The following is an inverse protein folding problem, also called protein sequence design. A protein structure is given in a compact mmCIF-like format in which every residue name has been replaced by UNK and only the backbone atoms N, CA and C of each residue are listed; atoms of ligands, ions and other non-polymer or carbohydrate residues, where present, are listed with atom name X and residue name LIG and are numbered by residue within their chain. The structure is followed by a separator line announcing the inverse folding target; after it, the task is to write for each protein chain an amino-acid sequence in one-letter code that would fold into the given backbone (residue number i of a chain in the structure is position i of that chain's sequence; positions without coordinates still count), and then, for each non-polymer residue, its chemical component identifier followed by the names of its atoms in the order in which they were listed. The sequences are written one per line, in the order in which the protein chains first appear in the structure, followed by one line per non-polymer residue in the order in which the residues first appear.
data_IF_102669894202
#
_entry.id   IF_102669894202
#
_cell.length_a   1.000
_cell.length_b   1.000
_cell.length_c   1.000
_cell.angle_alpha   90.00
_cell.angle_beta   90.00
_cell.angle_gamma   90.00
#
_symmetry.space_group_name_H-M   'P 1'
#
loop_
_entity.id
_entity.type
_entity.pdbx_description
1 polymer ?
#
# COMPACT_ATOMS: atom_id res chain seq x y z
N UNK A 1 -3.89 33.31 -18.75
CA UNK A 1 -2.86 33.93 -17.82
C UNK A 1 -1.88 32.89 -17.74
N UNK A 2 -1.67 31.61 -18.15
CA UNK A 2 -1.00 30.11 -18.47
C UNK A 2 0.29 30.24 -19.28
N UNK A 3 -0.31 30.82 -21.04
CA UNK A 3 0.52 31.43 -21.92
C UNK A 3 2.48 31.91 -21.46
N UNK A 4 2.62 32.61 -20.60
CA UNK A 4 3.82 33.41 -20.10
C UNK A 4 4.97 32.31 -19.61
N UNK A 5 4.61 31.31 -18.72
CA UNK A 5 5.22 30.23 -18.33
C UNK A 5 5.11 29.19 -18.95
N UNK A 6 4.55 28.42 -20.21
CA UNK A 6 4.95 27.63 -21.16
C UNK A 6 6.08 28.36 -22.13
N UNK A 7 6.23 29.80 -22.45
CA UNK A 7 6.84 30.36 -23.31
C UNK A 7 8.76 29.97 -22.45
N UNK A 8 8.45 30.65 -21.24
CA UNK A 8 9.72 30.68 -20.28
C UNK A 8 10.30 29.18 -20.44
N UNK A 9 9.59 28.08 -19.99
CA UNK A 9 9.94 26.82 -20.28
C UNK A 9 10.50 26.30 -21.32
N UNK A 10 10.15 26.76 -22.94
CA UNK A 10 10.37 26.46 -24.29
C UNK A 10 11.39 27.40 -24.22
N UNK A 11 11.84 28.50 -23.93
CA UNK A 11 12.99 29.23 -24.04
C UNK A 11 14.32 28.59 -23.12
N UNK A 12 13.86 28.31 -22.15
CA UNK A 12 14.59 27.41 -21.27
C UNK A 12 15.34 26.22 -21.67
N UNK A 13 14.21 25.01 -22.13
CA UNK A 13 14.35 24.19 -22.88
C UNK A 13 15.74 24.08 -24.37
N UNK A 14 15.63 25.15 -25.05
CA UNK A 14 15.88 26.10 -26.38
C UNK A 14 17.19 26.24 -26.20
N UNK A 15 17.38 26.65 -24.67
CA UNK A 15 19.14 27.46 -24.01
C UNK A 15 19.43 26.28 -23.31
N UNK A 16 19.05 25.29 -23.06
CA UNK A 16 19.43 24.55 -22.28
C UNK A 16 20.35 22.93 -23.20
N UNK A 17 20.18 23.21 -24.07
CA UNK A 17 20.90 22.48 -25.82
C UNK A 17 20.18 20.64 -25.25
N UNK A 18 21.06 20.08 -26.14
CA UNK A 18 20.82 19.08 -26.39
C UNK A 18 20.69 17.43 -24.81
N UNK A 19 21.56 18.70 -23.88
CA UNK A 19 21.10 18.18 -22.68
C UNK A 19 19.84 17.94 -21.51
N UNK A 20 19.19 18.72 -22.26
CA UNK A 20 17.13 18.86 -21.80
C UNK A 20 16.33 17.48 -22.18
N UNK A 21 16.99 17.17 -23.45
CA UNK A 21 16.37 15.84 -24.10
C UNK A 21 16.12 14.50 -22.88
N UNK A 22 17.09 13.81 -22.35
CA UNK A 22 17.44 13.12 -21.45
C UNK A 22 17.18 13.62 -20.05
N UNK A 23 16.79 15.15 -19.70
CA UNK A 23 16.48 15.50 -18.23
C UNK A 23 14.11 15.68 -18.61
N UNK A 24 13.97 15.50 -19.76
CA UNK A 24 12.91 15.18 -19.68
C UNK A 24 12.46 13.73 -19.97
N UNK A 25 13.12 12.99 -20.61
CA UNK A 25 12.97 11.40 -20.37
C UNK A 25 13.23 11.09 -19.11
N UNK A 26 14.07 11.39 -17.83
CA UNK A 26 14.04 10.96 -16.51
C UNK A 26 12.97 11.79 -16.23
N UNK A 27 12.28 12.55 -16.07
CA UNK A 27 10.78 13.79 -15.69
C UNK A 27 9.85 12.71 -15.81
N UNK A 28 9.98 11.61 -17.39
CA UNK A 28 8.47 11.36 -17.62
C UNK A 28 8.69 9.66 -16.94
N UNK A 29 9.97 9.18 -16.69
CA UNK A 29 10.29 7.93 -15.97
C UNK A 29 9.78 8.49 -14.61
N UNK A 30 10.22 9.70 -14.09
CA UNK A 30 9.90 9.62 -12.42
C UNK A 30 8.19 9.59 -12.56
N UNK A 31 7.72 10.52 -13.03
CA UNK A 31 6.42 10.48 -13.19
C UNK A 31 5.63 9.22 -13.48
N UNK A 32 5.96 8.68 -14.47
CA UNK A 32 5.53 6.95 -14.69
C UNK A 32 5.23 6.43 -13.07
N UNK A 33 7.05 6.44 -12.64
CA UNK A 33 7.19 5.58 -11.96
C UNK A 33 5.99 6.07 -9.94
N UNK A 34 6.09 7.77 -9.79
CA UNK A 34 5.28 8.31 -9.21
C UNK A 34 3.74 7.78 -9.25
N UNK A 35 3.33 7.62 -10.30
CA UNK A 35 1.79 7.67 -10.54
C UNK A 35 2.08 6.14 -10.36
N UNK A 36 2.37 5.00 -10.83
CA UNK A 36 2.19 3.84 -10.11
C UNK A 36 2.57 3.89 -8.51
N UNK A 37 2.90 4.06 -7.98
CA UNK A 37 3.45 3.96 -6.52
C UNK A 37 1.96 4.67 -6.02
N UNK A 38 1.56 5.94 -6.58
CA UNK A 38 0.26 5.92 -5.99
C UNK A 38 -1.03 5.28 -6.33
N UNK A 39 -0.65 4.83 -7.48
CA UNK A 39 -2.49 4.23 -7.87
C UNK A 39 -2.32 3.10 -6.40
N UNK A 40 -0.88 2.11 -6.21
CA UNK A 40 -0.81 1.09 -5.56
C UNK A 40 -1.08 1.48 -3.48
N UNK A 41 -0.60 2.76 -3.12
CA UNK A 41 -0.83 3.29 -2.07
C UNK A 41 -2.19 3.37 -2.02
N UNK A 42 -3.18 4.26 -2.73
CA UNK A 42 -4.58 4.24 -3.14
C UNK A 42 -5.22 3.10 -2.50
N UNK A 43 -5.03 2.26 -3.68
CA UNK A 43 -5.35 0.15 -3.76
C UNK A 43 -5.34 -0.03 -2.20
N UNK A 44 -4.21 0.11 -1.63
CA UNK A 44 -3.44 -0.38 -0.25
C UNK A 44 -4.83 0.72 0.53
N UNK A 45 -4.85 1.51 0.63
CA UNK A 45 -5.66 2.88 1.40
C UNK A 45 -7.17 1.97 1.40
N UNK A 46 -7.79 1.95 0.09
CA UNK A 46 -9.16 1.18 0.35
C UNK A 46 -9.26 -0.09 0.69
N UNK A 47 -8.28 -0.59 1.03
CA UNK A 47 -8.59 -2.13 1.55
C UNK A 47 -8.52 -1.68 3.27
N UNK A 48 -8.24 -0.88 3.69
CA UNK A 48 -8.85 -0.70 5.10
C UNK A 48 -10.17 -0.11 5.61
N UNK A 49 -10.65 -1.20 6.55
CA UNK A 49 -12.27 -0.90 6.70
C UNK A 49 -11.98 -1.04 8.31
N UNK A 50 -11.70 0.13 8.89
CA UNK A 50 -11.09 0.33 10.65
C UNK A 50 -13.05 -0.08 10.98
N UNK A 51 -14.16 -0.05 10.47
CA UNK A 51 -15.21 0.18 11.18
C UNK A 51 -15.59 -1.74 11.11
N UNK A 52 -15.02 -2.22 10.35
CA UNK A 52 -14.94 -4.40 10.67
C UNK A 52 -14.75 -4.47 11.72
N UNK A 53 -12.96 -3.69 11.99
CA UNK A 53 -12.10 -4.07 12.53
C UNK A 53 -12.65 -4.05 13.99
N UNK A 54 -13.52 -3.04 14.70
CA UNK A 54 -13.65 -2.48 15.90
C UNK A 54 -15.00 -3.64 16.02
N UNK A 55 -15.97 -3.54 15.11
CA UNK A 55 -17.02 -4.59 15.04
C UNK A 55 -16.74 -6.19 15.89
N UNK A 56 -15.68 -6.45 15.20
CA UNK A 56 -14.72 -7.64 15.35
C UNK A 56 -14.18 -7.58 16.74
N UNK A 57 -13.76 -6.56 17.25
CA UNK A 57 -13.19 -6.33 18.55
C UNK A 57 -14.40 -6.18 19.50
N UNK A 58 -15.41 -5.33 19.12
CA UNK A 58 -16.98 -5.23 19.88
C UNK A 58 -17.76 -6.68 20.38
N UNK A 59 -17.60 -7.34 19.66
CA UNK A 59 -18.13 -8.79 18.99
C UNK A 59 -17.07 -9.91 20.36
N UNK A 60 -16.20 -9.58 20.15
CA UNK A 60 -14.44 -10.35 20.47
C UNK A 60 -15.19 -10.21 22.53
N UNK A 61 -14.89 -8.91 22.71
CA UNK A 61 -15.68 -8.45 24.19
C UNK A 61 -17.13 -9.07 24.27
N UNK A 62 -17.76 -9.31 23.75
CA UNK A 62 -19.17 -10.20 24.24
C UNK A 62 -19.03 -11.33 24.07
N UNK A 63 -17.94 -11.82 23.84
CA UNK A 63 -17.37 -13.52 23.81
C UNK A 63 -18.00 -14.10 22.73
N UNK A 64 -18.59 -13.14 21.83
CA UNK A 64 -19.25 -14.16 21.11
C UNK A 64 -18.12 -14.24 19.42
N UNK A 65 -17.25 -15.53 20.12
CA UNK A 65 -15.96 -15.77 19.26
C UNK A 65 -16.71 -16.43 17.75
N UNK A 66 -17.62 -17.01 17.38
CA UNK A 66 -18.13 -17.56 16.35
C UNK A 66 -18.60 -16.13 15.23
N UNK A 67 -18.85 -15.69 15.71
CA UNK A 67 -19.25 -13.80 15.38
C UNK A 67 -18.00 -13.30 14.43
N UNK A 68 -17.63 -13.18 15.77
CA UNK A 68 -16.01 -12.22 15.61
C UNK A 68 -15.58 -13.11 14.39
N UNK A 69 -15.27 -14.58 14.17
CA UNK A 69 -14.84 -15.27 13.09
C UNK A 69 -15.32 -15.31 11.74
N UNK A 70 -16.58 -15.18 11.71
CA UNK A 70 -17.15 -15.01 10.26
C UNK A 70 -17.25 -13.35 9.74
N UNK A 71 -17.27 -12.43 10.97
CA UNK A 71 -16.93 -11.16 10.41
C UNK A 71 -15.71 -10.98 10.09
N UNK A 72 -14.69 -11.23 11.29
CA UNK A 72 -13.75 -11.81 10.53
C UNK A 72 -13.03 -12.15 9.18
N UNK A 73 -13.60 -13.41 8.78
CA UNK A 73 -13.35 -13.85 7.39
C UNK A 73 -14.32 -13.16 6.59
N UNK A 74 -15.38 -12.47 6.61
CA UNK A 74 -15.73 -11.55 5.87
C UNK A 74 -14.76 -10.60 5.03
N UNK A 75 -14.46 -9.39 6.11
CA UNK A 75 -13.17 -8.54 5.87
C UNK A 75 -12.16 -9.06 4.69
N UNK A 76 -12.15 -8.01 3.89
CA UNK A 76 -10.62 -8.35 3.35
C UNK A 76 -9.38 -7.59 3.80
N UNK A 77 -9.93 -6.52 4.91
CA UNK A 77 -9.05 -6.12 6.08
C UNK A 77 -7.89 -6.85 6.58
N UNK A 78 -6.20 -6.17 6.24
CA UNK A 78 -5.54 -6.70 6.75
C UNK A 78 -5.15 -6.83 8.15
N UNK A 79 -5.87 -6.16 8.81
CA UNK A 79 -6.07 -6.33 10.54
C UNK A 79 -6.86 -7.38 10.63
N UNK A 80 -7.79 -7.23 10.25
CA UNK A 80 -8.89 -8.22 10.20
C UNK A 80 -8.63 -9.63 10.12
N UNK A 81 -7.84 -10.23 9.27
CA UNK A 81 -7.08 -11.03 8.37
C UNK A 81 -6.16 -11.84 9.92
N UNK A 82 -5.26 -11.17 10.73
CA UNK A 82 -4.62 -11.16 11.24
C UNK A 82 -5.51 -11.37 13.14
N UNK A 83 -6.66 -10.64 13.28
CA UNK A 83 -7.37 -10.75 13.75
C UNK A 83 -7.73 -12.25 13.92
N UNK A 84 -8.63 -12.50 13.09
CA UNK A 84 -8.55 -14.06 12.67
C UNK A 84 -8.09 -14.87 13.27
N UNK A 85 -6.47 -15.13 12.63
CA UNK A 85 -5.75 -15.56 12.19
C UNK A 85 -5.07 -15.81 14.41
N UNK A 86 -5.49 -15.01 14.92
CA UNK A 86 -5.90 -14.89 16.58
C UNK A 86 -6.54 -15.75 17.08
N UNK A 87 -7.64 -14.98 16.81
CA UNK A 87 -8.93 -16.13 16.94
C UNK A 87 -9.38 -17.36 16.73
N UNK A 88 -8.77 -17.59 15.75
CA UNK A 88 -8.63 -19.43 15.46
C UNK A 88 -7.76 -20.02 16.31
N UNK A 89 -6.27 -19.58 16.95
CA UNK A 89 -5.36 -20.62 17.73
C UNK A 89 -5.70 -19.92 19.00
N UNK A 90 -6.56 -19.36 19.52
CA UNK A 90 -6.99 -18.86 21.26
C UNK A 90 -6.21 -19.74 22.18
N UNK A 91 -6.39 -20.96 21.41
CA UNK A 91 -6.22 -22.09 22.90
C UNK A 91 -4.70 -22.42 23.40
N UNK A 92 -3.74 -22.63 22.46
CA UNK A 92 -2.60 -22.70 22.30
C UNK A 92 -1.54 -21.90 22.04
N UNK A 93 -1.95 -20.58 21.57
CA UNK A 93 -0.39 -19.57 21.56
C UNK A 93 -1.44 -17.95 20.59
N UNK A 94 -1.98 -17.15 21.16
CA UNK A 94 -2.56 -16.24 20.41
C UNK A 94 -1.53 -14.92 20.64
N UNK A 95 -0.48 -15.00 20.84
CA UNK A 95 0.48 -14.40 20.96
C UNK A 95 1.20 -14.73 19.82
N UNK A 96 2.29 -15.71 19.64
CA UNK A 96 2.49 -16.41 18.78
C UNK A 96 2.44 -16.55 16.83
N UNK A 97 0.25 -16.84 17.57
CA UNK A 97 -0.43 -16.60 15.97
C UNK A 97 -0.66 -15.25 15.19
N UNK A 98 -0.66 -14.17 16.49
CA UNK A 98 -1.05 -13.53 15.76
C UNK A 98 0.72 -12.55 15.63
N UNK A 99 1.78 -12.65 15.94
CA UNK A 99 3.01 -12.95 15.74
C UNK A 99 3.44 -13.46 14.25
N UNK A 100 2.82 -14.43 13.79
CA UNK A 100 3.19 -14.94 13.01
C UNK A 100 2.70 -14.14 11.60
N UNK A 101 1.04 -14.10 11.51
CA UNK A 101 0.57 -13.40 11.06
C UNK A 101 0.43 -12.26 10.96
N UNK A 102 0.73 -11.49 11.59
CA UNK A 102 1.42 -10.04 11.84
C UNK A 102 2.85 -10.21 10.83
N UNK A 103 3.20 -10.39 10.85
CA UNK A 103 5.28 -10.91 10.13
C UNK A 103 4.64 -11.26 8.48
N UNK A 104 3.49 -12.24 8.75
CA UNK A 104 3.29 -12.65 7.09
C UNK A 104 2.50 -11.22 6.14
N UNK A 105 1.89 -11.15 6.68
CA UNK A 105 0.70 -9.31 6.22
C UNK A 105 2.04 -8.50 6.04
N UNK A 106 2.87 -8.18 6.86
CA UNK A 106 4.29 -7.14 6.66
C UNK A 106 5.28 -7.20 5.73
N UNK A 107 5.06 -8.72 5.37
CA UNK A 107 6.18 -9.45 4.75
C UNK A 107 5.82 -9.38 2.98
N UNK A 108 4.49 -9.52 2.96
CA UNK A 108 3.42 -9.59 1.86
C UNK A 108 3.60 -8.20 1.74
N UNK A 109 3.28 -6.69 2.59
CA UNK A 109 3.58 -5.30 1.97
C UNK A 109 4.80 -4.79 1.53
N UNK A 110 5.74 -5.65 2.40
CA UNK A 110 7.22 -5.23 2.23
C UNK A 110 7.68 -5.85 0.64
N UNK A 111 7.15 -6.87 0.33
CA UNK A 111 7.07 -7.58 -0.69
C UNK A 111 6.77 -6.99 -1.87
N UNK A 112 5.81 -6.28 -1.96
CA UNK A 112 4.83 -5.08 -2.95
C UNK A 112 5.86 -3.88 -3.34
N UNK A 113 6.73 -3.70 -1.91
CA UNK A 113 7.39 -2.55 -1.82
C UNK A 113 8.25 -2.56 -2.72
N UNK A 114 9.17 -4.18 -2.43
CA UNK A 114 10.57 -4.66 -2.87
C UNK A 114 10.57 -4.79 -4.52
N UNK A 115 9.42 -5.60 -5.29
CA UNK A 115 9.45 -5.64 -6.02
C UNK A 115 9.73 -4.10 -6.95
N UNK A 116 8.44 -3.44 -6.45
CA UNK A 116 8.16 -1.95 -6.64
C UNK A 116 9.99 -1.40 -7.03
N UNK A 117 10.67 -1.46 -5.51
CA UNK A 117 12.23 -0.62 -6.16
C UNK A 117 13.24 -1.69 -7.26
N UNK A 118 12.77 -3.09 -6.89
CA UNK A 118 13.56 -3.27 -8.52
C UNK A 118 13.28 -3.10 -9.33
N UNK A 119 11.96 -2.73 -9.92
CA UNK A 119 11.08 -2.41 -10.96
C UNK A 119 12.03 -0.83 -11.23
N UNK A 120 12.00 -0.19 -10.18
CA UNK A 120 12.56 1.42 -10.47
C UNK A 120 14.03 1.54 -10.33
N UNK A 121 14.55 0.07 -10.50
CA UNK A 121 15.98 0.35 -10.33
C UNK A 121 16.81 -0.17 -11.72
N UNK A 122 15.45 -0.98 -12.34
CA UNK A 122 15.75 -2.07 -13.78
C UNK A 122 14.93 -0.61 -14.53
N UNK A 123 13.98 0.17 -14.14
CA UNK A 123 13.68 1.54 -15.65
C UNK A 123 15.15 2.44 -15.23
N UNK A 124 15.66 2.24 -16.67
CA UNK A 124 16.74 3.36 -16.81
C UNK A 124 16.02 4.66 -16.71
#
# INVERSE_FOLDING_TARGET
MILPLANVAVDLFLKGGPIMYPLLLAALVAIAVVGERLVWLIRFYQSNQPEVVDEILSVSERHQWEVAEKLASSSSDPVARVLLAGLKNREQGFENSIQVASAKELREVNRCLSILDTLVTLAP
#
